data_IF_076448566325
#
_entry.id   IF_076448566325
#
_cell.length_a   1.000
_cell.length_b   1.000
_cell.length_c   1.000
_cell.angle_alpha   90.00
_cell.angle_beta   90.00
_cell.angle_gamma   90.00
#
_symmetry.space_group_name_H-M   'P 1'
#
loop_
_entity.id
_entity.type
_entity.pdbx_description
1 polymer ?
#
# COMPACT_ATOMS: atom_id res chain seq x y z
N UNK A 1 -0.10 25.53 13.36
CA UNK A 1 -0.70 24.39 12.49
C UNK A 1 0.11 22.96 11.94
N UNK A 2 1.42 22.90 11.80
CA UNK A 2 1.95 21.99 12.11
C UNK A 2 2.31 21.10 13.42
N UNK A 3 2.01 21.15 14.07
CA UNK A 3 2.42 19.97 15.26
C UNK A 3 0.50 20.04 16.05
N UNK A 4 -0.35 20.52 15.29
CA UNK A 4 -2.19 19.91 15.64
C UNK A 4 -2.15 18.23 14.80
N UNK A 5 -2.70 17.19 16.38
CA UNK A 5 -2.62 16.18 15.27
C UNK A 5 -3.99 16.03 13.96
N UNK A 6 -3.33 15.40 13.41
CA UNK A 6 -4.46 15.05 11.88
C UNK A 6 -5.86 14.36 13.01
N UNK A 7 -6.81 14.82 12.43
CA UNK A 7 -8.08 14.49 12.65
C UNK A 7 -8.09 13.10 11.42
N UNK A 8 -8.51 12.07 12.50
CA UNK A 8 -8.31 10.42 12.20
C UNK A 8 -10.02 10.03 11.78
N UNK A 9 -11.14 10.64 12.12
CA UNK A 9 -12.27 11.00 11.95
C UNK A 9 -12.95 11.22 10.79
N UNK A 10 -13.42 10.05 10.47
CA UNK A 10 -14.17 10.88 8.89
C UNK A 10 -15.55 11.50 9.48
N UNK A 11 -15.79 12.50 9.07
CA UNK A 11 -17.20 13.51 9.47
C UNK A 11 -17.74 13.05 9.27
N UNK A 12 -18.53 12.46 8.05
CA UNK A 12 -19.85 11.54 7.24
C UNK A 12 -20.11 10.43 7.80
N UNK A 13 -19.15 9.48 8.80
CA UNK A 13 -19.64 8.04 9.42
C UNK A 13 -19.66 8.24 10.78
N UNK A 14 -21.25 8.17 10.85
CA UNK A 14 -21.45 8.75 12.75
C UNK A 14 -20.78 7.36 13.31
N UNK A 15 -20.57 7.70 14.53
CA UNK A 15 -20.28 6.72 15.65
C UNK A 15 -19.08 5.73 15.26
N UNK A 16 -18.36 6.11 14.24
CA UNK A 16 -17.41 5.49 13.97
C UNK A 16 -17.59 3.87 13.18
N UNK A 17 -18.70 3.68 12.60
CA UNK A 17 -18.92 2.34 12.28
C UNK A 17 -19.43 2.61 10.47
N UNK A 18 -17.82 2.25 10.09
CA UNK A 18 -17.17 2.83 8.78
C UNK A 18 -18.19 1.28 8.13
N UNK A 19 -18.51 -0.28 8.83
CA UNK A 19 -18.82 -1.17 7.70
C UNK A 19 -20.24 -0.78 7.29
N UNK A 20 -21.10 -0.39 8.43
CA UNK A 20 -22.33 0.14 7.64
C UNK A 20 -22.28 0.97 6.61
N UNK A 21 -22.05 2.04 6.61
CA UNK A 21 -21.27 2.83 5.27
C UNK A 21 -21.26 1.89 4.27
N UNK A 22 -19.66 1.28 4.25
CA UNK A 22 -19.48 0.52 3.10
C UNK A 22 -20.53 -0.32 2.59
N UNK A 23 -21.12 -0.97 3.58
CA UNK A 23 -22.11 -1.85 3.21
C UNK A 23 -23.27 -1.98 2.40
N UNK A 24 -23.68 -0.28 1.95
CA UNK A 24 -24.90 -0.09 1.30
C UNK A 24 -24.29 0.36 -0.15
N UNK A 25 -22.42 0.68 -0.23
CA UNK A 25 -21.85 0.78 -1.58
C UNK A 25 -20.98 -0.28 -1.97
N UNK A 26 -21.01 -1.19 -1.44
CA UNK A 26 -19.87 -2.29 -2.03
C UNK A 26 -20.57 -3.80 -0.89
N UNK A 27 -21.38 -4.47 -1.42
CA UNK A 27 -22.06 -5.13 -0.09
C UNK A 27 -21.04 -6.41 -0.62
N UNK A 28 -20.69 -6.62 -1.73
CA UNK A 28 -20.08 -7.13 -1.87
C UNK A 28 -18.81 -8.18 -1.62
N UNK A 29 -18.34 -6.63 -0.61
CA UNK A 29 -17.03 -7.08 0.45
C UNK A 29 -17.31 -7.57 1.62
N UNK A 30 -18.35 -8.05 2.07
CA UNK A 30 -18.87 -8.57 3.27
C UNK A 30 -18.97 -10.29 2.84
N UNK A 31 -18.92 -10.88 1.55
CA UNK A 31 -18.84 -12.39 1.01
C UNK A 31 -17.42 -12.79 1.71
N UNK A 32 -17.87 -14.24 2.27
CA UNK A 32 -16.58 -14.84 2.44
C UNK A 32 -16.24 -15.22 1.25
N UNK A 33 -14.40 -15.39 1.32
CA UNK A 33 -13.62 -15.55 0.69
C UNK A 33 -12.43 -16.58 1.22
N UNK A 34 -11.25 -16.66 0.72
CA UNK A 34 -10.38 -17.53 0.76
C UNK A 34 -9.37 -16.72 1.17
N UNK A 35 -8.63 -17.13 2.32
CA UNK A 35 -6.98 -16.71 2.78
C UNK A 35 -6.20 -17.36 2.50
N UNK A 36 -5.07 -17.14 1.44
CA UNK A 36 -3.92 -18.32 0.79
C UNK A 36 -2.78 -17.81 1.65
N UNK A 37 -1.77 -19.02 1.48
CA UNK A 37 -0.20 -18.32 2.05
C UNK A 37 0.33 -17.72 0.66
N UNK A 38 1.37 -17.95 1.20
CA UNK A 38 2.52 -17.25 -0.06
C UNK A 38 2.99 -18.25 -1.35
N UNK A 39 2.36 -19.48 -1.19
CA UNK A 39 2.20 -20.47 -2.59
C UNK A 39 0.97 -20.74 -2.68
N UNK A 40 0.07 -19.46 -2.53
CA UNK A 40 -1.73 -19.99 -3.34
C UNK A 40 -2.34 -20.68 -2.62
N UNK A 41 -1.89 -21.73 -1.50
CA UNK A 41 -2.41 -22.85 -1.02
C UNK A 41 -3.88 -21.78 -0.25
N UNK A 42 -4.60 -22.82 -0.17
CA UNK A 42 -6.03 -22.23 0.99
C UNK A 42 -5.42 -22.71 2.42
N UNK A 43 -5.33 -21.89 2.88
CA UNK A 43 -5.19 -22.10 5.01
C UNK A 43 -6.05 -21.64 5.52
N UNK A 44 -7.14 -20.85 4.80
CA UNK A 44 -8.35 -20.76 5.69
C UNK A 44 -9.43 -20.11 4.78
N UNK A 45 -10.36 -18.95 5.90
CA UNK A 45 -11.43 -18.45 4.79
C UNK A 45 -11.91 -17.19 5.57
N UNK A 46 -12.11 -15.94 4.63
CA UNK A 46 -12.34 -14.62 5.62
C UNK A 46 -13.60 -14.08 5.58
N UNK A 47 -14.45 -13.10 7.09
CA UNK A 47 -15.74 -12.93 6.72
C UNK A 47 -15.86 -11.25 5.96
N UNK A 48 -15.17 -11.54 4.80
CA UNK A 48 -14.92 -10.28 3.94
C UNK A 48 -13.77 -9.54 3.85
N UNK A 49 -13.34 -8.82 2.76
CA UNK A 49 -11.87 -8.42 3.00
C UNK A 49 -11.95 -7.17 3.20
N UNK A 50 -13.66 -6.48 4.10
CA UNK A 50 -13.54 -4.96 4.21
C UNK A 50 -12.64 -5.63 6.23
N UNK A 51 -12.73 -6.31 6.09
CA UNK A 51 -11.82 -6.05 7.68
C UNK A 51 -10.93 -6.81 8.01
N UNK A 52 -9.80 -6.37 6.80
CA UNK A 52 -8.63 -6.69 6.57
C UNK A 52 -8.26 -5.99 6.31
N UNK A 53 -6.71 -5.44 6.64
CA UNK A 53 -5.97 -4.32 6.16
C UNK A 53 -4.43 -4.63 5.74
N UNK A 54 -3.78 -4.30 4.67
CA UNK A 54 -2.66 -4.80 4.72
C UNK A 54 -1.60 -4.59 6.12
N UNK A 55 -0.73 -4.98 6.32
CA UNK A 55 -0.13 -5.23 7.90
C UNK A 55 -0.65 -5.63 8.51
N UNK A 56 -1.97 -6.17 9.08
CA UNK A 56 -2.70 -6.66 9.90
C UNK A 56 -2.42 -7.79 10.35
N UNK A 57 -2.38 -7.94 11.67
CA UNK A 57 -1.69 -9.61 12.38
C UNK A 57 -3.07 -9.54 13.19
N UNK A 58 -4.04 -8.71 14.13
CA UNK A 58 -5.09 -9.31 14.89
C UNK A 58 -6.15 -9.68 13.99
N UNK A 59 -7.00 -10.64 14.47
CA UNK A 59 -7.65 -11.13 13.39
C UNK A 59 -8.22 -12.06 12.44
N UNK A 60 -6.74 -12.50 12.10
CA UNK A 60 -6.78 -13.73 10.98
C UNK A 60 -7.36 -15.14 11.50
N UNK A 61 -7.31 -15.26 12.77
CA UNK A 61 -8.06 -16.22 13.07
C UNK A 61 -7.57 -17.92 12.40
N UNK A 62 -5.94 -17.58 11.80
CA UNK A 62 -5.26 -18.83 11.42
C UNK A 62 -4.32 -19.31 12.52
N UNK A 63 -4.23 -20.66 12.85
CA UNK A 63 -3.79 -20.94 13.83
C UNK A 63 -1.79 -21.19 12.61
N UNK A 64 -1.09 -21.06 13.30
CA UNK A 64 0.29 -21.12 12.72
C UNK A 64 1.46 -20.64 13.99
N UNK A 65 2.02 -21.43 13.71
CA UNK A 65 3.65 -20.98 14.70
C UNK A 65 4.88 -19.92 14.60
N UNK A 66 4.20 -19.62 13.45
CA UNK A 66 4.54 -17.97 13.29
C UNK A 66 3.80 -16.90 13.34
N UNK A 67 3.62 -15.23 13.27
CA UNK A 67 3.18 -14.75 13.64
C UNK A 67 2.73 -14.17 11.96
N UNK A 68 1.54 -14.38 11.67
CA UNK A 68 0.76 -14.10 10.26
C UNK A 68 0.49 -12.55 10.29
N UNK A 69 0.62 -11.83 8.92
CA UNK A 69 0.11 -10.58 8.49
C UNK A 69 -0.78 -10.85 7.23
N UNK A 70 -1.18 -10.02 7.66
CA UNK A 70 -1.95 -9.68 5.40
C UNK A 70 -1.21 -8.90 4.67
N UNK A 71 -1.04 -9.98 3.52
CA UNK A 71 0.11 -9.05 2.86
C UNK A 71 -0.46 -8.25 1.50
N UNK A 72 -1.43 -9.04 1.57
CA UNK A 72 -2.28 -8.65 0.16
C UNK A 72 -3.64 -8.89 0.34
N UNK A 73 -4.08 -7.98 -0.52
CA UNK A 73 -5.87 -8.27 -0.43
C UNK A 73 -5.95 -8.07 -2.13
N UNK A 74 -6.96 -8.76 -2.54
CA UNK A 74 -7.31 -9.06 -4.06
C UNK A 74 -8.78 -9.02 -3.88
N UNK A 75 -9.23 -8.03 -4.10
CA UNK A 75 -10.95 -7.78 -4.48
C UNK A 75 -11.11 -8.15 -5.40
N UNK A 76 -10.81 -8.45 -6.90
CA UNK A 76 -11.45 -9.14 -7.54
C UNK A 76 -12.00 -10.36 -7.20
N UNK A 77 -10.82 -11.42 -7.13
CA UNK A 77 -10.61 -12.61 -6.56
C UNK A 77 -11.45 -13.15 -4.91
N UNK A 78 -11.51 -12.03 -4.32
CA UNK A 78 -12.39 -11.75 -3.20
C UNK A 78 -11.66 -12.56 -1.81
N UNK A 79 -10.38 -12.29 -1.95
CA UNK A 79 -8.70 -13.37 -1.57
C UNK A 79 -8.25 -12.82 -0.69
N UNK A 80 -7.59 -12.93 0.47
CA UNK A 80 -6.39 -12.54 1.12
C UNK A 80 -5.04 -13.47 0.94
N UNK A 81 -3.94 -12.59 1.16
CA UNK A 81 -2.71 -13.78 0.93
C UNK A 81 -2.05 -13.17 2.62
N UNK A 82 -1.83 -14.30 3.46
CA UNK A 82 -0.88 -13.88 4.43
C UNK A 82 0.35 -14.44 4.27
N UNK A 83 1.25 -13.89 5.63
CA UNK A 83 2.78 -14.48 5.59
C UNK A 83 3.39 -13.93 6.25
N UNK A 84 4.68 -14.01 6.74
CA UNK A 84 5.24 -13.74 7.92
C UNK A 84 5.74 -11.90 7.57
N UNK A 85 6.09 -11.38 8.70
CA UNK A 85 6.15 -10.08 8.65
C UNK A 85 7.13 -9.44 7.57
N UNK A 86 7.98 -9.93 7.55
CA UNK A 86 9.35 -9.92 6.30
C UNK A 86 8.71 -9.78 5.14
N UNK A 87 7.90 -10.30 4.95
CA UNK A 87 6.90 -10.82 3.34
C UNK A 87 6.29 -9.20 3.27
N UNK A 88 6.12 -8.12 4.16
CA UNK A 88 5.45 -7.02 3.74
C UNK A 88 6.81 -5.64 3.32
N UNK A 89 7.37 -6.16 3.18
CA UNK A 89 8.61 -5.92 2.50
C UNK A 89 8.46 -5.01 1.08
N UNK A 90 8.23 -3.99 0.52
CA UNK A 90 7.94 -3.93 -0.83
C UNK A 90 9.19 -3.05 -1.30
N UNK A 91 9.90 -3.35 -2.57
CA UNK A 91 10.77 -3.37 -3.12
C UNK A 91 10.38 -2.70 -4.57
N UNK A 92 8.89 -3.09 -5.01
CA UNK A 92 8.58 -2.31 -6.46
C UNK A 92 7.00 -1.60 -6.32
N UNK A 93 6.83 -0.22 -7.26
CA UNK A 93 6.09 0.07 -6.72
C UNK A 93 5.74 0.38 -8.14
N UNK A 94 4.23 0.65 -8.64
CA UNK A 94 3.96 1.03 -9.80
C UNK A 94 2.71 2.28 -9.44
N UNK A 95 3.13 3.17 -9.99
CA UNK A 95 2.00 5.04 -10.35
C UNK A 95 0.94 4.56 -11.67
N UNK A 96 -0.05 5.40 -11.07
CA UNK A 96 -0.60 5.79 -12.03
C UNK A 96 -1.39 7.51 -11.80
N UNK A 97 -2.06 7.96 -12.70
CA UNK A 97 -2.80 9.24 -12.10
C UNK A 97 -1.20 10.55 -11.97
N UNK A 98 -0.12 10.63 -12.79
CA UNK A 98 1.30 10.79 -12.13
C UNK A 98 1.15 12.82 -12.59
N UNK A 99 1.47 13.82 -11.64
CA UNK A 99 1.49 14.79 -11.70
C UNK A 99 2.96 15.40 -11.47
N UNK A 100 3.73 15.60 -12.70
CA UNK A 100 5.08 15.88 -12.84
C UNK A 100 5.39 17.49 -12.88
N UNK A 101 5.99 17.56 -11.87
CA UNK A 101 6.55 19.26 -11.88
C UNK A 101 8.22 19.48 -11.68
N UNK A 102 8.67 18.15 -11.86
CA UNK A 102 10.25 18.18 -11.85
C UNK A 102 10.74 18.43 -13.33
N UNK A 103 11.87 18.65 -13.69
CA UNK A 103 12.24 17.94 -15.00
C UNK A 103 12.76 16.69 -15.07
N UNK A 104 12.98 16.66 -16.55
CA UNK A 104 12.93 14.96 -17.09
C UNK A 104 14.67 14.58 -16.68
N UNK A 105 15.29 15.57 -16.06
CA UNK A 105 17.01 15.37 -15.58
C UNK A 105 16.84 15.13 -13.94
N UNK A 106 16.07 15.35 -13.16
CA UNK A 106 15.93 15.15 -12.04
C UNK A 106 15.49 13.75 -11.38
N UNK A 107 14.74 12.86 -12.76
CA UNK A 107 14.47 11.61 -11.75
C UNK A 107 15.87 10.52 -12.89
N UNK A 108 16.99 11.22 -13.57
CA UNK A 108 17.94 10.20 -13.80
C UNK A 108 18.71 10.00 -12.32
N UNK A 109 18.65 10.08 -11.34
CA UNK A 109 19.15 10.41 -10.22
C UNK A 109 18.08 9.79 -9.25
N UNK A 110 18.91 9.25 -8.41
CA UNK A 110 18.02 8.54 -6.81
C UNK A 110 18.03 10.17 -6.40
N UNK A 111 16.48 9.68 -6.17
CA UNK A 111 15.36 10.93 -5.47
C UNK A 111 14.84 10.37 -4.18
N UNK A 112 14.36 11.48 -3.62
CA UNK A 112 13.41 10.98 -1.95
C UNK A 112 11.82 10.96 -2.66
N UNK A 113 11.25 9.78 -1.80
CA UNK A 113 9.92 9.51 -1.66
C UNK A 113 9.62 9.76 -1.04
N UNK A 114 8.22 10.01 -0.66
CA UNK A 114 7.17 10.03 0.63
C UNK A 114 5.63 9.35 0.32
N UNK A 115 5.88 8.23 1.09
CA UNK A 115 3.85 7.65 0.74
C UNK A 115 2.90 7.86 1.58
N UNK A 116 3.21 8.39 2.74
CA UNK A 116 2.66 8.52 3.70
C UNK A 116 2.99 10.11 4.67
N UNK A 117 2.11 10.99 5.00
CA UNK A 117 1.92 12.09 5.61
C UNK A 117 3.14 11.98 6.85
N UNK A 118 2.89 10.82 7.52
CA UNK A 118 3.80 11.25 8.72
C UNK A 118 5.06 10.15 8.52
N UNK A 119 5.14 9.62 7.48
CA UNK A 119 6.32 8.36 6.92
C UNK A 119 7.81 9.17 6.52
N UNK A 120 8.89 8.43 6.89
CA UNK A 120 9.94 9.13 6.61
C UNK A 120 10.05 9.26 5.05
N UNK A 121 11.58 10.24 4.53
CA UNK A 121 11.70 10.25 2.76
C UNK A 121 12.86 8.91 2.69
N UNK A 122 11.97 8.12 1.50
CA UNK A 122 12.93 6.54 0.96
C UNK A 122 13.75 7.38 0.20
N UNK A 123 14.76 6.33 -0.58
CA UNK A 123 15.65 6.62 -1.20
C UNK A 123 14.66 5.32 -2.95
N UNK A 124 14.81 6.20 -3.77
CA UNK A 124 14.37 5.42 -5.01
C UNK A 124 15.02 6.00 -6.23
N UNK A 125 15.01 5.03 -7.43
CA UNK A 125 14.88 4.68 -8.28
C UNK A 125 13.64 5.25 -9.09
N UNK A 126 13.59 6.42 -10.08
CA UNK A 126 12.22 6.54 -11.03
C UNK A 126 12.14 6.22 -12.16
N UNK A 127 11.31 5.22 -12.73
CA UNK A 127 11.37 5.03 -14.14
C UNK A 127 9.58 5.70 -14.82
N UNK A 128 9.76 6.89 -15.40
CA UNK A 128 8.98 7.46 -15.75
C UNK A 128 8.64 7.34 -17.01
N UNK A 129 7.23 6.92 -17.23
CA UNK A 129 6.73 6.20 -18.54
C UNK A 129 5.73 7.37 -19.02
N UNK A 130 4.08 7.53 -20.01
CA UNK A 130 3.55 8.47 -20.44
C UNK A 130 2.31 8.85 -19.57
N UNK A 131 2.02 7.39 -18.84
CA UNK A 131 0.96 7.58 -18.43
C UNK A 131 1.21 7.02 -16.48
N UNK A 132 2.04 6.73 -16.41
CA UNK A 132 2.38 5.70 -15.19
C UNK A 132 4.05 5.78 -14.60
N UNK A 133 4.53 5.75 -13.81
CA UNK A 133 5.87 5.41 -13.05
C UNK A 133 6.12 4.03 -12.69
N UNK A 134 7.10 3.26 -12.44
CA UNK A 134 7.77 2.39 -11.96
C UNK A 134 9.05 3.14 -10.99
N UNK A 135 8.86 2.43 -9.70
CA UNK A 135 9.29 2.53 -8.45
C UNK A 135 10.02 1.50 -8.55
N UNK A 136 11.58 1.73 -7.46
CA UNK A 136 12.65 1.01 -7.42
C UNK A 136 12.24 1.40 -5.71
N UNK A 137 12.60 0.99 -4.66
CA UNK A 137 12.75 1.46 -3.40
C UNK A 137 13.66 0.47 -2.70
N UNK A 138 15.07 1.88 -2.23
CA UNK A 138 16.36 1.35 -1.67
C UNK A 138 15.80 0.91 -0.92
N UNK A 139 15.22 1.68 -0.10
CA UNK A 139 15.39 1.83 1.56
C UNK A 139 14.23 0.53 2.12
N UNK A 140 14.94 -0.11 3.21
CA UNK A 140 13.62 -1.00 3.89
C UNK A 140 11.92 -0.39 3.99
N UNK A 141 10.96 -0.71 3.83
CA UNK A 141 9.66 -0.27 3.73
C UNK A 141 8.97 -1.29 3.97
N UNK A 142 7.65 -0.79 4.71
CA UNK A 142 6.51 -1.80 5.04
C UNK A 142 5.29 -1.00 4.88
N UNK A 143 4.77 -1.63 4.98
CA UNK A 143 2.60 -1.32 4.84
C UNK A 143 2.36 -0.66 3.95
N UNK A 144 3.80 -0.54 2.60
CA UNK A 144 3.16 0.03 1.35
C UNK A 144 2.21 -0.18 0.63
N UNK A 145 0.64 -0.04 0.60
CA UNK A 145 -0.51 -0.21 -0.11
C UNK A 145 -1.19 0.69 -1.34
N UNK A 146 -1.76 0.13 -2.04
CA UNK A 146 -2.13 0.37 -3.36
C UNK A 146 -3.16 1.70 -2.65
N UNK A 147 -3.74 2.72 -3.54
CA UNK A 147 -4.31 3.50 -3.24
C UNK A 147 -4.02 4.58 -2.39
N UNK A 148 -2.88 4.33 -2.01
CA UNK A 148 -1.98 5.42 -1.27
C UNK A 148 -1.52 6.51 -2.26
N UNK A 149 -1.11 7.81 -2.00
CA UNK A 149 -0.16 8.96 -2.61
C UNK A 149 1.37 8.42 -2.74
N UNK A 150 1.84 8.82 -3.22
CA UNK A 150 3.61 8.51 -3.61
C UNK A 150 3.92 10.10 -4.10
N UNK A 151 4.66 10.92 -2.99
CA UNK A 151 5.25 12.14 -3.89
C UNK A 151 6.90 11.76 -3.75
N UNK A 152 7.30 12.81 -4.63
CA UNK A 152 8.66 12.57 -5.33
C UNK A 152 9.45 14.33 -4.48
N UNK A 153 10.78 13.69 -4.19
CA UNK A 153 11.20 14.97 -3.53
C UNK A 153 13.08 15.38 -4.06
N UNK A 154 13.40 16.11 -4.83
CA UNK A 154 15.00 16.22 -4.53
C UNK A 154 15.03 17.41 -2.83
N UNK A 155 16.28 16.61 -2.58
CA UNK A 155 16.91 18.04 -1.68
C UNK A 155 18.00 19.26 -2.60
N UNK A 156 17.82 20.53 -2.23
CA UNK A 156 18.67 21.31 -2.34
C UNK A 156 19.09 22.24 -1.29
N UNK A 157 19.94 22.97 -1.50
CA UNK A 157 20.35 24.30 -0.65
C UNK A 157 19.48 24.43 0.83
N UNK A 158 18.10 24.85 -0.42
CA UNK A 158 16.71 25.37 0.45
C UNK A 158 16.04 24.55 1.18
N UNK A 159 16.08 23.29 1.15
CA UNK A 159 15.10 22.05 1.51
C UNK A 159 15.01 21.40 0.70
N UNK A 160 13.86 20.41 0.84
CA UNK A 160 12.93 19.35 -0.08
C UNK A 160 11.94 20.21 -0.63
N UNK A 161 12.66 19.96 -2.32
CA UNK A 161 11.68 20.62 -3.05
C UNK A 161 10.86 19.05 -3.90
N UNK A 162 9.35 19.57 -4.21
CA UNK A 162 8.13 18.19 -4.55
C UNK A 162 9.05 18.79 -5.89
N UNK A 163 8.64 17.66 -6.46
CA UNK A 163 8.91 17.39 -8.00
C UNK A 163 7.87 16.36 -8.75
N UNK A 164 6.98 16.09 -7.89
CA UNK A 164 5.54 15.92 -8.40
C UNK A 164 5.30 14.74 -7.68
N UNK A 165 4.21 13.53 -8.03
CA UNK A 165 3.86 12.16 -7.44
C UNK A 165 2.45 11.60 -8.10
N UNK A 166 2.16 10.28 -7.62
CA UNK A 166 1.09 10.14 -8.62
C UNK A 166 0.38 9.05 -7.63
N UNK A 167 -0.62 8.04 -7.69
CA UNK A 167 -1.39 7.41 -6.64
C UNK A 167 -0.84 6.02 -7.11
N UNK A 168 -0.37 4.95 -5.84
CA UNK A 168 -0.02 3.20 -5.52
C UNK A 168 -0.93 2.96 -6.56
N UNK A 169 -0.68 2.46 -7.53
CA UNK A 169 -1.56 1.43 -8.17
C UNK A 169 -1.72 -0.24 -7.84
N UNK A 170 0.04 -0.74 -7.94
CA UNK A 170 0.59 -1.69 -7.58
C UNK A 170 1.62 -1.66 -6.74
N UNK A 171 1.84 -2.76 -5.64
CA UNK A 171 3.29 -2.97 -5.09
C UNK A 171 3.79 -4.29 -5.63
N UNK A 172 5.16 -4.65 -5.48
CA UNK A 172 5.91 -5.36 -5.17
C UNK A 172 6.54 -6.16 -4.34
N UNK A 173 6.35 -7.07 -3.43
CA UNK A 173 6.56 -7.57 -1.90
C UNK A 173 7.58 -8.20 -2.63
N UNK A 174 8.65 -8.45 -1.70
CA UNK A 174 9.81 -9.42 -1.83
C UNK A 174 9.99 -10.39 -1.81
N UNK A 175 9.24 -11.57 -1.39
CA UNK A 175 8.47 -12.66 -1.77
C UNK A 175 7.61 -13.38 -2.15
N UNK A 176 6.65 -12.10 -2.49
CA UNK A 176 5.28 -12.78 -3.10
C UNK A 176 6.14 -13.17 -4.52
N UNK A 177 5.23 -14.76 -5.09
CA UNK A 177 4.93 -15.13 -6.48
C UNK A 177 3.93 -14.21 -7.31
N UNK A 178 5.07 -14.18 -8.48
CA UNK A 178 4.22 -13.00 -9.18
C UNK A 178 2.69 -13.71 -10.11
N UNK A 179 2.47 -14.58 -9.48
CA UNK A 179 1.28 -15.20 -9.41
C UNK A 179 0.30 -14.79 -8.74
N UNK A 180 0.35 -14.23 -7.85
CA UNK A 180 -0.06 -13.85 -6.63
C UNK A 180 -0.10 -11.88 -6.50
N UNK A 181 0.93 -11.18 -7.81
CA UNK A 181 0.36 -10.38 -7.73
C UNK A 181 -0.42 -9.64 -8.52
N UNK A 182 -1.20 -9.03 -8.35
CA UNK A 182 -2.58 -8.25 -8.75
C UNK A 182 -2.18 -6.76 -9.59
#
# INVERSE_FOLDING_TARGET
VANKPDSQDICFVPNGDYASVIKKFRPESFKTGKILDLNGEQIGEHDGIINYTIGQRKGIKIPSENALYVINIDAENNTIIVGEKECLEVKQMKLRDLNILGSKKEFKKVINIKVRSTGRLLKAKINILKTSAEIEILDKETGISPGQACVFYSRDEIGDKVLGGGWIHKTLNKNLSPKLTI
#
